data_IF_241838920163
#
_entry.id   IF_241838920163
#
_cell.length_a   1.000
_cell.length_b   1.000
_cell.length_c   1.000
_cell.angle_alpha   90.00
_cell.angle_beta   90.00
_cell.angle_gamma   90.00
#
_symmetry.space_group_name_H-M   'P 1'
#
loop_
_entity.id
_entity.type
_entity.pdbx_description
1 polymer ?
#
# COMPACT_ATOMS: atom_id res chain seq x y z
N UNK A 1 -6.05 -0.27 -9.55
CA UNK A 1 -6.20 0.88 -10.25
C UNK A 1 -5.54 1.46 -11.39
N UNK A 2 -6.74 1.34 -12.29
CA UNK A 2 -5.70 1.97 -13.89
C UNK A 2 -6.07 3.64 -13.81
N UNK A 3 -4.49 4.41 -14.66
CA UNK A 3 -4.53 5.58 -14.80
C UNK A 3 -3.94 6.36 -13.44
N UNK A 4 -3.66 6.14 -12.22
CA UNK A 4 -3.28 6.48 -11.41
C UNK A 4 -1.69 6.06 -10.83
N UNK A 5 -1.02 6.97 -10.69
CA UNK A 5 0.39 7.19 -10.07
C UNK A 5 0.39 6.83 -8.86
N UNK A 6 2.01 6.23 -7.80
CA UNK A 6 1.79 6.59 -7.03
C UNK A 6 1.55 7.34 -5.65
N UNK A 7 0.85 8.41 -6.13
CA UNK A 7 0.72 9.52 -5.20
C UNK A 7 -0.91 9.51 -5.45
N UNK A 8 -1.41 9.67 -6.26
CA UNK A 8 -2.96 9.41 -6.36
C UNK A 8 -3.28 8.00 -5.74
N UNK A 9 -2.54 6.89 -5.67
CA UNK A 9 -2.56 5.82 -4.54
C UNK A 9 -2.45 5.74 -3.17
N UNK A 10 -1.52 6.29 -2.72
CA UNK A 10 -1.43 6.69 -1.72
C UNK A 10 -2.74 7.59 -1.05
N UNK A 11 -2.93 8.84 -1.63
CA UNK A 11 -4.04 9.42 -1.51
C UNK A 11 -5.41 8.93 -0.93
N UNK A 12 -5.58 7.75 -1.57
CA UNK A 12 -6.86 6.97 -1.89
C UNK A 12 -6.83 6.18 -0.13
N UNK A 13 -5.42 5.35 0.05
CA UNK A 13 -5.08 4.87 1.61
C UNK A 13 -5.42 5.46 2.32
N UNK A 14 -4.80 6.58 2.50
CA UNK A 14 -5.26 7.41 3.26
C UNK A 14 -6.57 7.93 4.00
N UNK A 15 -7.24 8.30 2.86
CA UNK A 15 -8.51 8.69 2.86
C UNK A 15 -9.01 7.65 3.57
N UNK A 16 -8.99 6.49 3.16
CA UNK A 16 -9.77 5.69 3.84
C UNK A 16 -9.05 5.08 5.26
N UNK A 17 -8.14 5.37 5.41
CA UNK A 17 -7.69 4.97 6.77
C UNK A 17 -7.74 6.14 7.34
N UNK A 18 -8.34 7.62 6.96
CA UNK A 18 -8.67 8.35 8.12
C UNK A 18 -10.46 8.08 7.90
N UNK A 19 -11.05 7.52 7.19
CA UNK A 19 -12.14 7.26 7.23
C UNK A 19 -12.63 6.67 8.16
N UNK A 20 -11.67 4.90 8.31
CA UNK A 20 -12.12 4.13 8.72
C UNK A 20 -11.61 4.91 10.36
N UNK A 21 -10.52 5.34 10.95
CA UNK A 21 -10.04 6.14 12.68
C UNK A 21 -11.16 6.86 12.56
N UNK A 22 -12.11 7.68 11.83
CA UNK A 22 -13.54 8.89 12.19
C UNK A 22 -14.53 8.13 12.50
N UNK A 23 -14.49 6.72 12.42
CA UNK A 23 -15.88 5.96 12.60
C UNK A 23 -15.30 5.35 14.32
N UNK A 24 -14.31 4.73 14.66
CA UNK A 24 -13.86 4.59 15.95
C UNK A 24 -14.31 3.49 16.36
N UNK A 25 -14.59 2.55 15.52
CA UNK A 25 -15.63 1.12 15.51
C UNK A 25 -14.62 0.58 16.76
N UNK A 26 -14.96 0.01 17.83
CA UNK A 26 -14.06 -0.04 19.42
C UNK A 26 -14.15 -1.39 19.08
N UNK A 27 -12.39 -1.75 19.33
CA UNK A 27 -11.91 -3.19 19.38
C UNK A 27 -12.10 -3.67 20.59
N UNK A 28 -12.64 -4.16 21.10
CA UNK A 28 -12.96 -4.19 23.00
C UNK A 28 -12.24 -5.93 23.26
N UNK A 29 -11.92 -7.00 22.35
CA UNK A 29 -11.83 -7.47 22.01
C UNK A 29 -9.74 -7.74 22.01
N UNK A 30 -9.54 -6.88 21.48
CA UNK A 30 -7.93 -6.74 20.90
C UNK A 30 -6.94 -6.40 22.01
N UNK A 31 -6.18 -7.46 21.71
CA UNK A 31 -4.85 -6.97 22.58
C UNK A 31 -3.86 -5.54 21.88
N UNK A 32 -4.36 -5.45 20.55
CA UNK A 32 -3.63 -4.44 19.92
C UNK A 32 -3.78 -3.15 19.56
N UNK A 33 -5.02 -3.17 19.42
CA UNK A 33 -5.34 -1.51 19.82
C UNK A 33 -7.26 -1.47 20.24
N UNK A 34 -7.47 -0.32 20.59
CA UNK A 34 -8.65 -0.10 21.87
C UNK A 34 -9.62 0.20 20.21
N UNK A 35 -9.56 -0.08 19.17
CA UNK A 35 -10.21 0.64 18.01
C UNK A 35 -9.57 -0.31 16.55
N UNK A 36 -10.47 -0.21 15.71
CA UNK A 36 -10.14 -1.06 14.53
C UNK A 36 -8.68 0.10 13.44
N UNK A 37 -8.07 -0.43 13.40
CA UNK A 37 -7.04 -0.04 11.90
C UNK A 37 -6.90 -0.59 10.91
N UNK A 38 -6.44 -0.01 9.66
CA UNK A 38 -6.05 -0.54 8.32
C UNK A 38 -4.58 -0.25 8.65
N UNK A 39 -4.02 -1.15 7.83
CA UNK A 39 -2.85 -0.89 7.21
C UNK A 39 -2.71 -1.50 5.85
N UNK A 40 -1.75 -0.54 4.98
CA UNK A 40 -1.79 -0.30 3.62
C UNK A 40 -0.37 -1.04 3.12
N UNK A 41 -0.10 -1.82 1.72
CA UNK A 41 0.54 -1.42 1.16
C UNK A 41 0.50 -0.67 -0.43
N UNK A 42 1.02 0.29 -0.51
CA UNK A 42 1.13 0.73 -1.84
C UNK A 42 2.36 0.67 -2.84
N UNK A 43 1.77 0.68 -4.01
CA UNK A 43 2.81 0.32 -5.17
C UNK A 43 2.12 0.67 -6.81
N UNK A 44 3.30 1.07 -7.39
CA UNK A 44 2.17 1.71 -8.50
C UNK A 44 3.38 1.63 -10.09
N UNK A 45 2.88 1.26 -10.97
CA UNK A 45 3.89 0.57 -12.10
C UNK A 45 3.20 1.08 -13.28
N UNK A 46 4.19 2.21 -14.07
CA UNK A 46 3.97 2.29 -15.36
C UNK A 46 3.90 1.24 -16.39
N UNK A 47 3.46 0.14 -16.71
CA UNK A 47 3.27 -1.44 -18.01
C UNK A 47 4.34 -1.06 -18.64
N UNK A 48 5.66 -1.85 -18.88
CA UNK A 48 6.31 -1.99 -20.21
C UNK A 48 5.75 -3.04 -20.76
N UNK A 49 6.23 -3.59 -21.84
CA UNK A 49 6.18 -4.88 -22.66
C UNK A 49 6.55 -6.08 -21.97
N UNK A 50 7.66 -5.65 -21.00
CA UNK A 50 7.92 -6.86 -20.77
C UNK A 50 7.89 -7.42 -19.49
N UNK A 51 6.65 -6.46 -18.62
CA UNK A 51 5.97 -6.35 -17.00
C UNK A 51 5.48 -7.15 -16.91
N UNK A 52 5.72 -8.58 -15.87
CA UNK A 52 4.68 -8.78 -15.14
C UNK A 52 3.67 -8.39 -14.09
N UNK A 53 2.30 -8.34 -14.35
CA UNK A 53 1.64 -7.96 -13.10
C UNK A 53 1.88 -8.45 -11.85
N UNK A 54 2.83 -9.68 -11.98
CA UNK A 54 2.72 -10.10 -10.42
C UNK A 54 4.22 -9.17 -9.80
N UNK A 55 4.84 -8.15 -10.33
CA UNK A 55 5.55 -7.55 -10.02
C UNK A 55 5.60 -6.44 -8.79
N UNK A 56 4.26 -5.81 -9.81
CA UNK A 56 3.05 -5.21 -8.84
C UNK A 56 2.69 -5.73 -7.44
N UNK A 57 1.91 -6.97 -7.98
CA UNK A 57 1.44 -7.63 -6.53
C UNK A 57 2.21 -7.98 -5.43
N UNK A 58 3.46 -8.62 -5.87
CA UNK A 58 4.33 -8.78 -5.18
C UNK A 58 5.38 -7.23 -4.30
N UNK A 59 4.86 -5.80 -4.72
CA UNK A 59 6.09 -4.80 -4.53
C UNK A 59 4.41 -4.94 -3.59
N UNK A 60 3.42 -4.46 -3.66
CA UNK A 60 2.04 -3.92 -2.46
C UNK A 60 2.46 -5.11 -1.78
N UNK A 61 1.90 -6.26 -2.20
CA UNK A 61 2.09 -7.19 -0.50
C UNK A 61 3.47 -7.32 0.42
N UNK A 62 4.67 -6.95 0.00
CA UNK A 62 5.37 -6.61 0.71
C UNK A 62 5.62 -5.42 1.08
N UNK A 63 5.23 -4.22 0.81
CA UNK A 63 5.00 -2.74 1.35
C UNK A 63 3.87 -3.22 2.38
N UNK A 64 2.79 -3.53 2.23
CA UNK A 64 1.87 -4.63 2.97
C UNK A 64 2.57 -4.42 4.49
N UNK A 65 3.42 -6.08 4.13
CA UNK A 65 3.85 -6.55 4.48
C UNK A 65 4.56 -5.84 6.21
N UNK A 66 5.67 -4.85 5.57
CA UNK A 66 6.80 -4.22 6.07
C UNK A 66 5.49 -2.85 6.84
N UNK A 67 4.32 -3.02 6.56
CA UNK A 67 3.35 -1.72 6.77
C UNK A 67 2.66 -2.59 8.75
N UNK A 68 2.74 -3.72 8.58
CA UNK A 68 2.18 -4.95 9.55
C UNK A 68 3.14 -5.03 10.41
N UNK A 69 4.42 -5.05 9.97
CA UNK A 69 6.00 -5.43 11.15
C UNK A 69 6.22 -4.37 11.73
N UNK A 70 6.16 -3.13 10.94
CA UNK A 70 6.39 -1.47 11.93
C UNK A 70 5.07 -1.16 12.41
N UNK A 71 4.86 -1.93 13.63
CA UNK A 71 3.92 -1.66 14.42
C UNK A 71 2.21 -1.23 13.97
N UNK A 72 2.07 -1.55 12.46
CA UNK A 72 0.65 -1.67 11.78
C UNK A 72 0.32 0.29 11.98
N UNK A 73 -0.99 0.34 11.38
CA UNK A 73 -1.92 1.15 11.09
C UNK A 73 -1.42 2.55 10.36
N UNK A 74 -0.64 1.77 9.48
CA UNK A 74 0.17 2.93 8.73
C UNK A 74 -0.07 2.64 7.24
N UNK A 75 0.41 3.61 6.12
CA UNK A 75 0.90 3.19 4.84
C UNK A 75 2.21 3.38 4.46
N UNK A 76 2.95 2.12 3.68
CA UNK A 76 3.75 2.12 3.33
C UNK A 76 4.25 1.65 2.05
N UNK A 77 4.71 2.25 1.12
CA UNK A 77 4.78 2.83 -0.19
C UNK A 77 5.86 2.30 -0.57
N UNK A 78 5.96 1.21 -1.94
CA UNK A 78 7.12 0.63 -2.05
C UNK A 78 7.28 1.13 -3.98
N UNK A 79 7.72 2.00 -4.23
CA UNK A 79 8.29 2.27 -5.51
C UNK A 79 8.89 1.12 -6.45
N UNK A 80 8.43 0.93 -7.89
CA UNK A 80 9.09 -0.35 -8.44
C UNK A 80 9.85 0.54 -9.42
N UNK A 81 11.00 0.76 -9.22
CA UNK A 81 11.91 1.55 -9.83
C UNK A 81 13.09 0.26 -10.96
N UNK A 82 12.12 0.67 -12.18
CA UNK A 82 12.73 0.09 -13.50
C UNK A 82 14.18 0.78 -13.71
N UNK A 83 15.09 -0.66 -13.55
CA UNK A 83 16.51 0.14 -14.40
C UNK A 83 16.03 0.76 -15.44
N UNK A 84 17.04 2.02 -16.30
CA UNK A 84 16.95 2.27 -17.33
C UNK A 84 17.36 0.89 -18.61
N UNK A 85 16.17 0.87 -19.24
CA UNK A 85 16.61 -0.42 -20.34
C UNK A 85 17.52 0.33 -21.09
N UNK A 86 19.04 -0.21 -21.34
CA UNK A 86 19.88 0.54 -22.27
C UNK A 86 19.60 0.16 -23.29
N UNK A 87 19.45 1.30 -24.30
CA UNK A 87 19.20 0.65 -25.77
C UNK A 87 19.81 -0.09 -26.34
N UNK A 88 19.79 -1.30 -27.51
CA UNK A 88 20.15 -1.98 -28.33
C UNK A 88 20.17 -1.20 -29.55
#
# INVERSE_FOLDING_TARGET
>A
MTFTDIGGAELVARQLQEAMQARYIVHEYSSASHCVSLSFGVAALIPGGSDSPLELFNAADQALYDAKRQERNRIVVRPIVKSPTVPR
#
